data_IF_674333216305
#
_entry.id   IF_674333216305
#
_cell.length_a   1.000
_cell.length_b   1.000
_cell.length_c   1.000
_cell.angle_alpha   90.00
_cell.angle_beta   90.00
_cell.angle_gamma   90.00
#
_symmetry.space_group_name_H-M   'P 1'
#
loop_
_entity.id
_entity.type
_entity.pdbx_description
1 polymer ?
#
# COMPACT_ATOMS: atom_id res chain seq x y z
N UNK A 1 -23.51 26.55 -23.70
CA UNK A 1 -24.68 25.30 -22.77
C UNK A 1 -23.19 25.10 -22.00
N UNK A 2 -23.34 24.81 -20.59
CA UNK A 2 -22.69 24.47 -19.83
C UNK A 2 -23.74 23.15 -18.89
N UNK A 3 -22.87 21.72 -19.06
CA UNK A 3 -23.69 20.60 -18.71
C UNK A 3 -22.57 20.28 -17.91
N UNK A 4 -22.93 20.01 -16.59
CA UNK A 4 -21.90 19.34 -15.68
C UNK A 4 -22.29 17.77 -15.43
N UNK A 5 -21.24 16.94 -15.10
CA UNK A 5 -21.77 15.20 -14.68
C UNK A 5 -20.92 15.31 -13.10
N UNK A 6 -22.13 14.76 -12.57
CA UNK A 6 -21.88 14.00 -11.36
C UNK A 6 -21.62 12.10 -11.18
N UNK A 7 -20.91 11.94 -10.51
CA UNK A 7 -20.56 10.17 -10.53
C UNK A 7 -20.22 9.83 -9.04
N UNK A 8 -21.19 9.02 -8.82
CA UNK A 8 -21.23 8.28 -7.57
C UNK A 8 -20.49 7.21 -8.16
N UNK A 9 -19.77 6.37 -7.62
CA UNK A 9 -18.47 5.40 -8.01
C UNK A 9 -18.86 4.21 -7.08
N UNK A 10 -18.88 3.19 -7.68
CA UNK A 10 -18.85 1.82 -6.58
C UNK A 10 -17.74 0.98 -7.01
N UNK A 11 -17.78 -0.36 -6.89
CA UNK A 11 -16.87 -1.40 -7.02
C UNK A 11 -17.35 -1.96 -8.63
N UNK A 12 -18.47 -1.80 -8.68
CA UNK A 12 -19.07 -2.69 -9.84
C UNK A 12 -20.23 -1.91 -10.27
N UNK A 13 -20.25 -0.79 -10.30
CA UNK A 13 -20.97 0.22 -11.28
C UNK A 13 -20.42 1.53 -11.14
N UNK A 14 -21.51 2.64 -11.82
CA UNK A 14 -20.89 3.96 -11.40
C UNK A 14 -22.40 4.55 -11.84
N UNK A 15 -22.82 5.22 -11.29
CA UNK A 15 -24.30 6.05 -11.33
C UNK A 15 -23.98 7.40 -11.80
N UNK A 16 -24.74 7.62 -13.04
CA UNK A 16 -23.95 8.94 -13.70
C UNK A 16 -25.31 9.85 -13.75
N UNK A 17 -25.23 11.06 -13.42
CA UNK A 17 -25.91 12.20 -14.09
C UNK A 17 -25.16 13.54 -14.49
N UNK A 18 -26.19 13.85 -15.84
CA UNK A 18 -25.40 14.95 -16.42
C UNK A 18 -26.72 16.10 -15.97
N UNK A 19 -26.16 16.91 -15.69
CA UNK A 19 -26.94 18.71 -14.98
C UNK A 19 -26.82 19.67 -16.23
N UNK A 20 -27.67 20.20 -16.65
CA UNK A 20 -27.24 21.15 -17.61
C UNK A 20 -28.24 22.36 -17.08
N UNK A 21 -27.14 23.54 -17.39
CA UNK A 21 -27.62 24.96 -16.80
C UNK A 21 -29.24 25.20 -17.07
N UNK A 22 -29.89 24.91 -17.72
CA UNK A 22 -31.55 24.68 -17.74
C UNK A 22 -31.98 23.50 -17.21
N UNK A 23 -31.51 23.02 -16.20
CA UNK A 23 -32.27 21.75 -15.07
C UNK A 23 -32.37 20.42 -15.37
N UNK A 24 -32.28 20.26 -17.09
CA UNK A 24 -32.48 19.13 -17.41
C UNK A 24 -31.49 18.17 -16.49
N UNK A 25 -32.16 17.15 -16.63
CA UNK A 25 -31.20 15.61 -15.61
C UNK A 25 -31.16 14.48 -17.09
N UNK A 26 -30.41 13.90 -16.47
CA UNK A 26 -29.81 12.52 -17.43
C UNK A 26 -29.21 11.99 -16.91
N UNK A 27 -29.82 10.64 -16.20
CA UNK A 27 -29.04 9.73 -15.28
C UNK A 27 -29.65 8.56 -15.81
N UNK A 28 -27.86 7.73 -15.57
CA UNK A 28 -28.07 6.47 -16.40
C UNK A 28 -26.93 5.67 -15.50
N UNK A 29 -27.00 4.13 -15.44
CA UNK A 29 -26.22 3.46 -14.71
C UNK A 29 -24.96 2.32 -15.58
N UNK A 30 -24.07 2.84 -14.79
CA UNK A 30 -22.88 1.81 -15.95
C UNK A 30 -22.30 1.02 -15.53
N UNK A 31 -21.48 0.51 -15.98
CA UNK A 31 -20.65 -0.89 -15.70
C UNK A 31 -19.07 -0.17 -15.32
N UNK A 32 -18.15 -0.73 -14.65
CA UNK A 32 -17.27 -0.83 -14.47
C UNK A 32 -15.64 -0.55 -15.40
N UNK A 33 -16.34 -1.92 -16.81
CA UNK A 33 -15.32 -2.66 -17.66
C UNK A 33 -15.00 -1.42 -18.99
N UNK A 34 -14.12 -1.81 -19.32
CA UNK A 34 -13.18 -0.63 -20.06
C UNK A 34 -14.19 0.20 -21.28
N UNK A 35 -14.80 -1.23 -21.88
CA UNK A 35 -15.88 -0.58 -23.00
C UNK A 35 -17.17 0.27 -22.61
N UNK A 36 -16.98 0.20 -21.55
CA UNK A 36 -18.85 0.50 -21.00
C UNK A 36 -18.16 1.80 -20.24
N UNK A 37 -17.04 2.50 -19.59
CA UNK A 37 -16.55 3.39 -19.31
C UNK A 37 -15.86 5.00 -20.76
N UNK A 38 -15.92 3.49 -22.01
CA UNK A 38 -15.84 4.92 -22.97
C UNK A 38 -17.33 5.16 -23.11
N UNK A 39 -18.03 4.28 -23.22
CA UNK A 39 -19.71 4.57 -23.65
C UNK A 39 -20.19 5.69 -22.79
N UNK A 40 -20.00 5.76 -21.55
CA UNK A 40 -20.10 6.51 -20.70
C UNK A 40 -19.36 7.86 -21.28
N UNK A 41 -18.06 7.90 -21.65
CA UNK A 41 -17.56 9.11 -22.11
C UNK A 41 -18.52 9.73 -22.74
N UNK A 42 -18.33 8.76 -24.08
CA UNK A 42 -19.00 9.42 -25.28
C UNK A 42 -20.73 9.70 -24.78
N UNK A 43 -21.42 9.12 -24.35
CA UNK A 43 -22.42 9.90 -23.84
C UNK A 43 -22.27 11.36 -23.05
N UNK A 44 -21.58 11.44 -22.30
CA UNK A 44 -21.05 13.08 -21.67
C UNK A 44 -20.25 13.84 -22.78
N UNK A 45 -19.42 12.91 -23.79
CA UNK A 45 -18.96 14.52 -25.25
C UNK A 45 -20.16 14.81 -25.79
N UNK A 46 -21.25 13.67 -25.72
CA UNK A 46 -22.69 14.15 -26.65
C UNK A 46 -23.61 15.01 -26.06
N UNK A 47 -23.35 15.09 -24.62
CA UNK A 47 -24.42 16.10 -24.28
C UNK A 47 -23.58 17.22 -23.61
N UNK A 48 -22.41 17.49 -24.47
CA UNK A 48 -21.64 18.64 -23.96
C UNK A 48 -21.45 18.79 -22.65
N UNK A 49 -20.64 17.86 -21.64
CA UNK A 49 -20.02 17.88 -20.30
C UNK A 49 -19.03 18.61 -20.31
N UNK A 50 -18.26 19.87 -19.63
CA UNK A 50 -17.27 20.07 -19.64
C UNK A 50 -16.71 20.03 -18.51
N UNK A 51 -17.34 19.60 -17.03
CA UNK A 51 -16.92 19.05 -15.93
C UNK A 51 -17.58 17.92 -15.27
N UNK A 52 -16.60 17.56 -14.39
CA UNK A 52 -17.07 15.98 -13.85
C UNK A 52 -16.60 15.65 -12.64
N UNK A 53 -17.18 15.54 -11.89
CA UNK A 53 -16.96 15.66 -10.40
C UNK A 53 -17.78 13.95 -10.24
N UNK A 54 -16.47 13.26 -9.05
CA UNK A 54 -16.88 12.07 -8.93
C UNK A 54 -16.21 12.04 -6.99
N UNK A 55 -16.72 10.95 -6.70
CA UNK A 55 -15.85 10.94 -5.04
C UNK A 55 -14.88 10.07 -5.03
N UNK A 56 -13.99 10.14 -4.23
CA UNK A 56 -12.67 9.87 -4.11
C UNK A 56 -12.84 7.89 -3.20
N UNK A 57 -13.86 7.57 -3.72
CA UNK A 57 -14.54 5.59 -2.91
C UNK A 57 -12.75 4.84 -3.49
N UNK A 58 -12.12 4.81 -2.47
CA UNK A 58 -11.57 3.47 -2.74
C UNK A 58 -10.63 3.82 -3.81
N UNK A 59 -9.60 2.60 -4.31
CA UNK A 59 -9.40 2.75 -5.96
C UNK A 59 -10.05 2.66 -7.29
N UNK A 60 -11.66 2.71 -6.60
CA UNK A 60 -12.51 2.83 -7.51
C UNK A 60 -12.43 3.70 -9.09
N UNK A 61 -12.49 4.81 -8.94
CA UNK A 61 -12.18 6.31 -9.42
C UNK A 61 -11.24 6.36 -10.39
N UNK A 62 -10.18 5.47 -9.67
CA UNK A 62 -8.74 5.35 -10.40
C UNK A 62 -8.70 5.27 -12.86
N UNK A 63 -9.41 3.73 -12.50
CA UNK A 63 -9.81 3.82 -14.31
C UNK A 63 -10.78 4.35 -14.67
N UNK A 64 -11.82 5.33 -14.08
CA UNK A 64 -12.42 6.00 -14.81
C UNK A 64 -11.90 7.54 -15.07
N UNK A 65 -11.41 7.83 -13.99
CA UNK A 65 -10.21 9.35 -13.99
C UNK A 65 -9.75 9.07 -15.05
N UNK A 66 -8.39 7.63 -15.58
CA UNK A 66 -7.98 7.39 -16.93
C UNK A 66 -8.58 7.95 -17.93
N UNK A 67 -10.18 7.12 -18.06
CA UNK A 67 -10.68 7.27 -18.99
C UNK A 67 -10.92 8.51 -19.54
N UNK A 68 -11.65 9.18 -18.30
CA UNK A 68 -12.11 10.54 -18.54
C UNK A 68 -11.06 11.83 -18.64
N UNK A 69 -9.93 11.74 -18.16
CA UNK A 69 -9.54 12.72 -17.81
C UNK A 69 -8.41 13.23 -19.41
N UNK A 70 -8.68 12.57 -20.21
CA UNK A 70 -8.14 13.62 -22.02
C UNK A 70 -9.12 14.56 -22.34
N UNK A 71 -10.41 13.82 -21.74
CA UNK A 71 -11.70 15.07 -22.37
C UNK A 71 -12.16 15.72 -21.84
N UNK A 72 -12.31 15.95 -20.33
CA UNK A 72 -12.80 17.04 -18.76
C UNK A 72 -12.19 17.23 -18.21
N UNK A 73 -12.46 18.59 -17.55
CA UNK A 73 -12.42 19.11 -16.29
C UNK A 73 -12.96 18.19 -15.23
N UNK A 74 -11.97 17.52 -14.51
CA UNK A 74 -12.18 16.67 -13.75
C UNK A 74 -11.65 17.02 -11.96
N UNK A 75 -12.57 16.88 -10.97
CA UNK A 75 -12.95 16.82 -9.62
C UNK A 75 -12.77 16.11 -8.92
N UNK A 76 -11.83 15.32 -8.02
CA UNK A 76 -12.27 14.14 -6.95
C UNK A 76 -12.75 15.13 -5.94
N UNK A 77 -13.37 14.44 -5.38
CA UNK A 77 -14.00 15.16 -4.30
C UNK A 77 -14.49 13.61 -3.07
N UNK A 78 -14.02 14.37 -1.71
CA UNK A 78 -13.93 13.56 -0.57
C UNK A 78 -15.16 13.29 -0.19
N UNK A 79 -15.85 12.83 0.03
CA UNK A 79 -17.27 12.07 0.51
C UNK A 79 -17.71 12.63 1.95
N UNK A 80 -16.27 12.63 2.45
CA UNK A 80 -16.98 13.12 3.73
C UNK A 80 -16.94 14.97 3.40
N UNK A 81 -16.66 15.74 2.53
CA UNK A 81 -16.86 17.15 2.42
C UNK A 81 -18.24 17.37 1.69
N UNK A 82 -18.58 16.21 0.26
CA UNK A 82 -19.74 16.05 0.13
C UNK A 82 -20.93 16.25 0.87
N UNK A 83 -20.76 15.39 2.15
CA UNK A 83 -21.80 15.03 2.43
C UNK A 83 -22.18 16.28 3.63
N UNK A 84 -21.07 16.88 3.78
CA UNK A 84 -21.82 18.08 4.76
C UNK A 84 -21.84 19.11 3.82
N UNK A 85 -22.26 19.47 2.57
CA UNK A 85 -22.73 20.61 2.23
C UNK A 85 -23.68 20.95 2.49
N UNK A 86 -24.36 21.79 2.65
CA UNK A 86 -25.82 22.47 3.23
C UNK A 86 -27.21 22.28 1.40
N UNK A 87 -27.77 22.05 2.20
CA UNK A 87 -29.17 21.84 1.29
C UNK A 87 -29.45 21.03 0.41
N UNK A 88 -28.92 19.57 0.87
CA UNK A 88 -29.37 18.24 0.16
C UNK A 88 -30.64 17.86 0.84
N UNK A 89 -31.18 17.20 0.04
CA UNK A 89 -32.59 17.04 0.31
C UNK A 89 -32.29 15.26 0.58
N UNK A 90 -33.20 14.68 1.37
CA UNK A 90 -33.29 13.47 1.31
C UNK A 90 -33.28 12.29 0.52
N UNK A 91 -34.47 12.90 -0.32
CA UNK A 91 -34.61 12.04 -1.55
C UNK A 91 -33.62 12.31 -2.44
N UNK A 92 -32.61 13.07 -3.28
CA UNK A 92 -32.05 12.94 -4.33
C UNK A 92 -30.60 11.91 -4.05
N UNK A 93 -30.34 11.45 -5.12
CA UNK A 93 -29.46 10.60 -6.06
C UNK A 93 -27.89 10.96 -5.23
N UNK A 94 -26.98 10.57 -4.93
CA UNK A 94 -26.11 10.53 -4.91
C UNK A 94 -25.06 10.91 -6.38
N UNK A 95 -25.70 10.99 -7.28
CA UNK A 95 -24.49 11.39 -8.40
C UNK A 95 -25.30 12.66 -8.42
N UNK A 96 -26.77 12.51 -8.11
CA UNK A 96 -27.43 13.80 -9.06
C UNK A 96 -26.78 14.55 -7.95
N UNK A 97 -26.96 14.93 -6.61
CA UNK A 97 -26.26 15.82 -5.59
C UNK A 97 -24.75 16.52 -6.34
N UNK A 98 -24.24 15.37 -6.65
CA UNK A 98 -22.69 15.74 -6.41
C UNK A 98 -22.69 16.71 -8.16
N UNK A 99 -23.61 16.14 -9.14
CA UNK A 99 -23.97 17.25 -10.16
C UNK A 99 -24.43 18.54 -10.00
N UNK A 100 -25.22 19.24 -9.24
CA UNK A 100 -25.41 19.87 -8.46
C UNK A 100 -24.56 20.83 -7.59
N UNK A 101 -23.97 20.37 -6.66
CA UNK A 101 -22.56 20.76 -6.15
C UNK A 101 -21.70 21.38 -6.96
N UNK A 102 -21.35 20.60 -8.02
CA UNK A 102 -20.49 21.03 -9.29
C UNK A 102 -21.15 22.09 -10.41
N UNK A 103 -22.20 22.15 -10.47
CA UNK A 103 -23.03 23.01 -11.12
C UNK A 103 -22.61 24.57 -9.95
N UNK A 104 -22.81 24.41 -9.15
CA UNK A 104 -23.14 25.57 -7.80
C UNK A 104 -21.70 25.59 -7.56
N UNK A 105 -20.40 25.25 -8.14
CA UNK A 105 -19.35 25.08 -7.52
C UNK A 105 -18.78 25.16 -6.16
N UNK A 106 -19.31 24.42 -5.54
CA UNK A 106 -19.28 23.98 -4.31
C UNK A 106 -18.21 22.98 -3.66
N UNK A 107 -17.97 22.08 -4.89
CA UNK A 107 -17.04 20.50 -5.07
C UNK A 107 -15.88 21.44 -4.52
N UNK A 108 -14.87 21.54 -3.84
CA UNK A 108 -13.42 21.47 -3.51
C UNK A 108 -12.78 20.14 -4.02
N UNK A 109 -12.06 20.27 -5.26
CA UNK A 109 -11.50 18.90 -5.69
C UNK A 109 -10.06 18.81 -5.11
N UNK A 110 -10.29 17.49 -4.61
CA UNK A 110 -8.63 16.79 -3.96
C UNK A 110 -7.53 17.29 -5.45
N UNK A 111 -6.20 17.59 -4.61
CA UNK A 111 -5.22 16.98 -5.70
C UNK A 111 -5.14 15.37 -6.09
N UNK A 112 -5.39 15.61 -7.45
CA UNK A 112 -4.68 14.27 -7.90
C UNK A 112 -3.53 14.49 -9.11
N UNK A 113 -2.63 13.64 -7.96
CA UNK A 113 -0.68 13.39 -8.52
C UNK A 113 -0.74 13.43 -9.81
N UNK A 114 -0.13 13.21 -10.89
CA UNK A 114 0.27 13.38 -12.13
C UNK A 114 0.56 11.64 -12.05
N UNK A 115 0.45 10.94 -13.22
CA UNK A 115 0.33 9.57 -12.89
C UNK A 115 2.00 8.79 -12.52
N UNK A 116 2.76 9.58 -13.20
CA UNK A 116 4.20 9.39 -12.46
C UNK A 116 4.31 9.08 -10.89
N UNK A 117 3.98 10.42 -10.68
CA UNK A 117 4.01 10.23 -8.84
C UNK A 117 2.88 8.95 -8.19
N UNK A 118 1.65 9.00 -8.86
CA UNK A 118 1.08 8.08 -8.68
C UNK A 118 1.44 6.73 -8.35
N UNK A 119 2.02 6.34 -9.73
CA UNK A 119 3.30 4.99 -9.63
C UNK A 119 4.49 4.77 -8.57
N UNK A 120 4.81 5.65 -8.26
CA UNK A 120 6.03 6.24 -7.45
C UNK A 120 5.57 5.84 -5.59
N UNK A 121 4.26 6.23 -5.93
CA UNK A 121 3.75 6.00 -4.19
C UNK A 121 3.32 4.54 -3.60
N UNK A 122 2.70 3.74 -5.25
CA UNK A 122 2.54 2.58 -5.42
C UNK A 122 3.99 1.73 -4.86
N UNK A 123 5.17 2.31 -5.53
CA UNK A 123 6.57 1.42 -5.06
C UNK A 123 7.01 1.94 -3.33
N UNK A 124 6.86 3.21 -3.23
CA UNK A 124 6.87 3.20 -1.68
C UNK A 124 6.59 2.45 -0.55
N UNK A 125 4.91 2.71 -1.01
CA UNK A 125 4.37 1.84 -0.09
C UNK A 125 4.41 0.18 0.06
N UNK A 126 4.78 -0.17 -1.36
CA UNK A 126 5.14 -2.01 -1.23
C UNK A 126 6.33 -1.84 -0.49
N UNK A 127 7.61 -0.97 -0.70
CA UNK A 127 9.11 -1.17 -0.15
C UNK A 127 8.30 -1.07 2.06
N UNK A 128 7.50 -0.22 2.36
CA UNK A 128 7.12 0.07 3.77
C UNK A 128 6.54 -1.01 3.99
N UNK A 129 5.59 -1.39 3.15
CA UNK A 129 4.91 -2.92 3.68
C UNK A 129 6.01 -4.09 3.63
N UNK A 130 6.96 -4.48 2.87
CA UNK A 130 7.89 -5.43 2.67
C UNK A 130 8.80 -5.10 4.15
N UNK A 131 9.25 -4.06 4.86
CA UNK A 131 10.37 -3.67 5.81
C UNK A 131 8.96 -4.00 6.69
N UNK A 132 7.96 -3.49 7.03
CA UNK A 132 7.16 -4.14 8.20
C UNK A 132 6.89 -6.02 8.30
N UNK A 133 6.81 -6.69 7.16
CA UNK A 133 6.70 -7.57 6.76
C UNK A 133 7.87 -8.84 7.52
N UNK A 134 9.38 -7.55 7.05
CA UNK A 134 10.71 -8.12 7.42
C UNK A 134 10.72 -8.11 9.33
N UNK A 135 10.20 -7.12 9.85
CA UNK A 135 10.19 -6.76 11.21
C UNK A 135 9.59 -7.54 11.89
N UNK A 136 8.10 -7.96 11.41
CA UNK A 136 6.96 -9.02 12.23
C UNK A 136 7.80 -10.58 11.96
N UNK A 137 8.45 -10.40 11.05
CA UNK A 137 9.60 -12.62 11.17
C UNK A 137 10.40 -12.13 11.98
N UNK A 138 11.66 -11.05 11.89
CA UNK A 138 12.23 -10.97 13.02
C UNK A 138 11.71 -11.28 14.31
N UNK A 139 10.57 -10.40 14.64
CA UNK A 139 10.39 -10.57 16.20
C UNK A 139 9.46 -12.14 16.55
N UNK A 140 9.30 -12.89 15.45
CA UNK A 140 8.32 -14.01 15.45
C UNK A 140 9.70 -14.70 15.26
N UNK A 141 10.89 -14.95 14.86
CA UNK A 141 11.70 -15.53 14.77
C UNK A 141 12.37 -15.49 16.58
N UNK A 142 12.76 -14.30 16.76
CA UNK A 142 13.14 -13.98 18.11
C UNK A 142 12.49 -14.60 19.39
N UNK A 143 10.91 -14.33 19.53
CA UNK A 143 10.18 -15.05 20.26
C UNK A 143 9.87 -16.69 20.03
N UNK A 144 10.30 -17.30 18.92
CA UNK A 144 10.58 -18.69 19.22
C UNK A 144 12.06 -19.22 19.56
N UNK A 145 13.57 -18.34 19.52
CA UNK A 145 14.34 -18.21 20.23
C UNK A 145 14.57 -18.24 21.80
N UNK A 146 13.36 -16.74 22.26
CA UNK A 146 13.04 -16.60 23.52
C UNK A 146 12.55 -18.41 24.69
N UNK A 147 11.65 -18.89 23.61
CA UNK A 147 11.10 -19.84 23.65
C UNK A 147 11.71 -21.05 24.07
N UNK A 148 12.48 -21.29 23.72
CA UNK A 148 13.88 -22.16 23.62
C UNK A 148 14.76 -21.77 24.88
N UNK A 149 14.83 -20.18 25.58
CA UNK A 149 15.84 -19.33 26.75
C UNK A 149 16.50 -19.57 25.66
N UNK A 150 16.75 -19.23 24.55
CA UNK A 150 18.29 -18.36 23.72
C UNK A 150 18.00 -17.31 23.85
N UNK A 151 18.77 -16.30 24.56
CA UNK A 151 19.18 -14.59 25.15
C UNK A 151 19.37 -13.70 24.20
N UNK A 152 19.95 -14.38 22.90
CA UNK A 152 21.04 -13.35 22.29
C UNK A 152 20.56 -12.24 21.97
N UNK A 153 19.27 -12.09 22.00
CA UNK A 153 18.70 -10.60 21.46
C UNK A 153 18.81 -9.46 22.44
N UNK A 154 19.74 -9.75 23.82
CA UNK A 154 19.47 -8.82 25.05
C UNK A 154 20.96 -8.47 24.90
N UNK A 155 21.58 -9.11 24.03
CA UNK A 155 23.26 -8.70 24.10
C UNK A 155 23.71 -7.93 22.49
N UNK A 156 22.90 -8.57 22.00
CA UNK A 156 22.49 -7.63 20.08
C UNK A 156 22.19 -6.26 20.19
N UNK A 157 22.50 -5.33 19.21
CA UNK A 157 21.83 -3.95 19.49
C UNK A 157 20.90 -4.15 18.28
N UNK A 158 20.72 -5.08 17.41
CA UNK A 158 19.57 -5.52 16.44
C UNK A 158 19.26 -6.75 16.14
N UNK A 159 18.26 -7.58 16.42
CA UNK A 159 18.02 -8.73 15.93
C UNK A 159 18.48 -9.36 14.52
N UNK A 160 18.48 -7.75 13.11
CA UNK A 160 19.00 -8.30 12.09
C UNK A 160 20.05 -8.21 12.15
N UNK A 161 21.22 -7.97 13.08
CA UNK A 161 22.83 -8.02 12.96
C UNK A 161 23.29 -9.40 12.19
N UNK A 162 24.27 -9.00 11.47
CA UNK A 162 25.05 -10.25 11.29
C UNK A 162 24.97 -11.29 12.09
N UNK A 163 25.44 -11.41 13.30
CA UNK A 163 25.69 -12.61 14.21
C UNK A 163 24.42 -13.22 14.64
N UNK A 164 23.55 -12.13 14.59
CA UNK A 164 22.00 -12.82 15.13
C UNK A 164 21.71 -13.71 14.49
N UNK A 165 21.69 -13.48 12.74
CA UNK A 165 21.35 -14.15 11.78
C UNK A 165 22.50 -15.45 11.49
N UNK A 166 23.66 -15.63 11.94
CA UNK A 166 23.93 -16.51 12.00
C UNK A 166 23.73 -17.65 12.76
N UNK A 167 23.62 -17.82 14.02
CA UNK A 167 23.21 -17.97 15.07
C UNK A 167 22.05 -18.61 14.51
N UNK A 168 20.53 -17.95 14.03
CA UNK A 168 19.80 -18.20 13.84
C UNK A 168 19.73 -19.41 12.61
N UNK A 169 20.65 -19.12 11.66
CA UNK A 169 21.28 -19.96 10.30
C UNK A 169 21.22 -21.28 11.06
N UNK A 170 22.48 -21.28 11.80
CA UNK A 170 23.32 -22.44 12.65
C UNK A 170 22.13 -23.14 13.19
N UNK A 171 20.84 -22.39 14.33
CA UNK A 171 20.08 -23.54 15.39
C UNK A 171 19.54 -24.26 13.76
N UNK A 172 18.91 -23.36 13.18
CA UNK A 172 18.17 -23.99 11.49
C UNK A 172 18.48 -25.13 10.79
N UNK A 173 19.74 -25.48 10.89
CA UNK A 173 20.69 -26.59 10.35
C UNK A 173 20.86 -27.66 11.50
N UNK A 174 20.57 -27.65 12.99
CA UNK A 174 20.15 -28.47 13.97
C UNK A 174 21.53 -28.08 14.66
N UNK A 175 22.57 -27.17 14.41
CA UNK A 175 23.69 -26.92 15.25
C UNK A 175 23.41 -25.96 16.63
N UNK A 176 23.43 -26.78 17.96
CA UNK A 176 22.47 -26.50 19.21
C UNK A 176 23.54 -25.91 20.47
N UNK A 177 24.95 -26.68 19.62
CA UNK A 177 25.78 -26.54 21.05
C UNK A 177 25.93 -24.98 20.70
N UNK A 178 26.22 -24.52 22.58
CA UNK A 178 26.23 -22.87 22.87
C UNK A 178 27.82 -22.85 22.36
N UNK A 179 28.56 -23.72 22.47
CA UNK A 179 30.40 -23.14 22.22
C UNK A 179 30.72 -23.78 20.84
N UNK A 180 29.71 -23.73 20.22
CA UNK A 180 29.48 -23.75 18.30
C UNK A 180 28.97 -22.56 18.13
N UNK A 181 27.97 -21.62 18.97
CA UNK A 181 27.44 -20.65 17.95
C UNK A 181 28.14 -19.26 18.84
N UNK A 182 28.22 -19.39 20.13
CA UNK A 182 29.39 -18.19 20.28
C UNK A 182 30.44 -17.99 19.14
N UNK A 183 31.18 -18.79 18.60
CA UNK A 183 32.11 -18.39 17.39
C UNK A 183 31.56 -17.81 16.35
N UNK A 184 30.10 -17.94 16.20
CA UNK A 184 29.67 -17.19 15.37
C UNK A 184 29.08 -15.36 15.72
N UNK A 185 29.55 -15.02 17.03
CA UNK A 185 29.19 -14.04 17.43
C UNK A 185 30.68 -13.13 17.18
N UNK A 186 30.14 -11.89 16.93
CA UNK A 186 31.24 -10.82 16.43
C UNK A 186 31.96 -10.58 17.67
N UNK A 187 33.47 -10.20 17.54
CA UNK A 187 34.48 -10.00 18.82
C UNK A 187 33.90 -8.76 19.41
N UNK A 188 33.34 -7.85 18.68
CA UNK A 188 32.76 -6.51 19.73
C UNK A 188 31.69 -6.80 20.69
N UNK A 189 30.99 -7.61 20.24
CA UNK A 189 30.19 -8.12 21.58
C UNK A 189 30.82 -9.11 22.34
N UNK A 190 31.45 -9.81 22.33
CA UNK A 190 32.30 -10.58 23.03
C UNK A 190 32.73 -9.89 23.84
N UNK A 191 33.98 -8.67 23.49
CA UNK A 191 34.70 -7.87 24.02
C UNK A 191 33.69 -6.92 25.33
N UNK A 192 32.56 -6.49 24.98
CA UNK A 192 31.72 -5.97 25.11
C UNK A 192 30.68 -6.75 26.92
N UNK A 193 30.47 -7.91 26.31
CA UNK A 193 29.80 -8.73 27.28
C UNK A 193 30.36 -9.70 27.92
N UNK A 194 31.62 -10.08 27.63
CA UNK A 194 32.35 -11.45 27.82
C UNK A 194 31.95 -12.70 27.51
N UNK A 195 33.16 -13.29 27.19
CA UNK A 195 32.36 -15.33 26.60
C UNK A 195 31.90 -15.59 26.70
N UNK A 196 31.98 -15.94 28.38
CA UNK A 196 30.74 -16.81 28.99
C UNK A 196 29.29 -16.45 29.40
N UNK A 197 29.80 -14.57 29.02
CA UNK A 197 27.70 -14.43 29.42
C UNK A 197 27.52 -15.03 28.15
N UNK A 198 27.75 -14.47 26.99
CA UNK A 198 27.26 -14.56 25.70
C UNK A 198 27.44 -16.03 25.59
N UNK A 199 27.89 -17.18 25.83
CA UNK A 199 28.03 -18.80 25.77
C UNK A 199 26.56 -19.24 26.46
N UNK A 200 26.53 -18.49 27.48
CA UNK A 200 25.34 -18.72 28.95
C UNK A 200 24.08 -18.13 28.17
N UNK A 201 24.22 -17.33 27.81
CA UNK A 201 22.84 -16.35 26.67
C UNK A 201 22.37 -17.75 25.58
N UNK A 202 23.10 -18.21 24.95
CA UNK A 202 23.20 -19.17 23.64
C UNK A 202 22.65 -20.26 24.16
N UNK A 203 22.41 -21.08 25.57
CA UNK A 203 22.08 -22.46 25.85
C UNK A 203 20.59 -22.58 26.64
N UNK A 204 20.09 -22.95 25.40
CA UNK A 204 18.84 -22.99 25.49
C UNK A 204 18.45 -24.74 25.27
N UNK A 205 17.08 -25.27 25.02
CA UNK A 205 16.67 -26.31 25.06
C UNK A 205 15.91 -26.40 23.33
N UNK A 206 16.52 -26.55 22.46
CA UNK A 206 15.52 -26.27 20.96
C UNK A 206 15.07 -27.82 20.48
N UNK A 207 13.59 -28.05 20.42
CA UNK A 207 13.46 -29.50 19.55
C UNK A 207 13.36 -29.21 18.38
N UNK A 208 13.03 -30.46 17.54
CA UNK A 208 12.95 -30.32 16.35
C UNK A 208 12.03 -29.57 15.93
N UNK A 209 10.96 -29.77 16.51
CA UNK A 209 9.72 -28.93 15.73
C UNK A 209 9.88 -27.37 15.87
N UNK A 210 10.80 -26.64 17.16
CA UNK A 210 11.32 -25.18 16.91
C UNK A 210 12.35 -25.06 15.75
N UNK A 211 13.34 -25.74 15.57
CA UNK A 211 14.39 -26.08 13.87
C UNK A 211 13.59 -25.99 13.03
N UNK A 212 12.19 -26.92 13.14
CA UNK A 212 11.80 -26.77 11.91
C UNK A 212 11.32 -25.02 11.55
N UNK A 213 10.51 -24.36 12.56
CA UNK A 213 9.55 -23.49 12.67
C UNK A 213 10.79 -22.20 12.32
N UNK A 214 12.15 -22.67 13.52
CA UNK A 214 13.24 -21.39 12.76
C UNK A 214 13.76 -21.22 11.18
N UNK A 215 13.78 -22.73 10.68
CA UNK A 215 14.21 -22.71 9.36
C UNK A 215 13.06 -22.02 8.12
N UNK A 216 11.51 -22.20 8.57
CA UNK A 216 10.94 -21.65 7.71
C UNK A 216 10.72 -20.19 8.29
N UNK A 217 10.40 -19.72 9.00
CA UNK A 217 10.81 -18.67 9.50
C UNK A 217 11.96 -17.62 8.33
N UNK A 218 13.44 -18.30 8.93
CA UNK A 218 14.59 -17.84 8.24
C UNK A 218 14.22 -17.79 6.41
N UNK A 219 13.65 -18.80 6.05
CA UNK A 219 13.19 -18.84 4.54
C UNK A 219 12.21 -17.68 3.93
N UNK A 220 11.31 -17.27 4.94
CA UNK A 220 10.35 -16.94 4.32
C UNK A 220 11.23 -14.86 4.65
N UNK A 221 11.93 -15.24 5.73
CA UNK A 221 12.77 -13.54 5.69
C UNK A 221 13.19 -13.40 4.89
N UNK A 222 14.44 -14.59 4.08
CA UNK A 222 15.66 -14.32 3.11
C UNK A 222 14.32 -14.29 2.03
N UNK A 223 13.53 -14.62 1.21
CA UNK A 223 12.76 -14.29 0.24
C UNK A 223 12.06 -12.70 0.24
N UNK A 224 11.60 -12.29 1.59
CA UNK A 224 11.53 -10.91 1.75
C UNK A 224 12.43 -10.02 1.51
N UNK A 225 13.26 -10.36 2.17
CA UNK A 225 15.05 -9.01 2.18
C UNK A 225 15.35 -9.25 0.32
N UNK A 226 14.95 -10.62 -0.34
CA UNK A 226 16.12 -10.20 -1.45
C UNK A 226 14.90 -9.78 -2.54
N UNK A 227 13.50 -9.69 -2.31
CA UNK A 227 12.84 -8.66 -2.61
C UNK A 227 12.49 -7.39 -2.77
N UNK A 228 13.26 -7.03 -1.32
CA UNK A 228 13.30 -5.78 -1.09
C UNK A 228 14.48 -5.24 -1.93
N UNK A 229 15.88 -6.06 -1.50
CA UNK A 229 16.96 -5.66 -2.22
C UNK A 229 16.92 -5.76 -4.06
N UNK A 230 16.05 -5.88 -4.69
CA UNK A 230 15.77 -5.93 -6.03
C UNK A 230 14.60 -4.59 -6.38
N UNK A 231 15.67 -3.50 -6.72
CA UNK A 231 14.69 -2.04 -6.95
C UNK A 231 14.53 -2.19 -8.36
N UNK A 232 13.38 -3.01 -8.57
CA UNK A 232 12.49 -2.63 -9.79
C UNK A 232 11.84 -1.20 -9.95
N UNK A 233 11.77 -0.41 -9.00
CA UNK A 233 11.63 0.87 -8.59
C UNK A 233 12.80 1.85 -9.20
N UNK A 234 14.02 1.19 -8.85
CA UNK A 234 15.52 1.77 -9.32
C UNK A 234 15.76 1.81 -10.88
N UNK A 235 15.34 1.08 -11.42
CA UNK A 235 14.90 0.85 -12.78
C UNK A 235 14.20 1.94 -13.50
N UNK A 236 12.75 2.11 -13.02
CA UNK A 236 11.95 2.84 -13.14
C UNK A 236 12.33 4.39 -13.13
N UNK A 237 13.02 4.43 -12.05
CA UNK A 237 13.77 6.19 -11.35
C UNK A 237 14.57 6.43 -12.33
N UNK A 238 15.54 5.25 -12.76
CA UNK A 238 16.35 5.92 -13.50
C UNK A 238 15.90 6.15 -15.61
N UNK A 239 15.01 5.74 -15.91
CA UNK A 239 13.92 5.50 -16.95
C UNK A 239 13.36 6.89 -16.99
N UNK A 240 12.99 7.41 -16.00
CA UNK A 240 12.63 8.90 -16.10
C UNK A 240 13.67 10.10 -15.74
N UNK A 241 14.65 9.98 -15.94
CA UNK A 241 16.02 10.99 -16.46
C UNK A 241 15.49 11.80 -17.09
N UNK A 242 15.24 13.45 -17.24
CA UNK A 242 14.78 14.00 -18.74
C UNK A 242 15.92 13.83 -19.30
N UNK A 243 15.73 13.39 -20.73
CA UNK A 243 16.34 13.39 -21.84
C UNK A 243 16.42 15.21 -22.15
N UNK A 244 17.42 15.90 -21.97
CA UNK A 244 18.11 17.18 -21.93
C UNK A 244 17.36 17.36 -23.79
#
# INVERSE_FOLDING_TARGET
MKSVCGLDVHKDSVYLCILSEFGELIEKVFGVLTYQLEEMRDLMLHHHVVEVSMESTSVYWIPIWRVLSPHFNQNLANPYFIKQLPGRKSDVKDAQWIAECTMKELIRGSFVPPEIIQQLRQYDRRIFDLNEEIVRKLSKLDAVLQRCNIRLSNYVSNVDSKSYKAVVRAISQGITAPEELVRLIHGRIINHHGIDVITVSLKGVVSLAEIDMISQLRDELDRHTRRNAKPECLRFVKGISPKN
#
